data_IF_342580343387
#
_entry.id   IF_342580343387
#
_cell.length_a   1.000
_cell.length_b   1.000
_cell.length_c   1.000
_cell.angle_alpha   90.00
_cell.angle_beta   90.00
_cell.angle_gamma   90.00
#
_symmetry.space_group_name_H-M   'P 1'
#
loop_
_entity.id
_entity.type
_entity.pdbx_description
1 polymer ?
#
# COMPACT_ATOMS: atom_id res chain seq x y z
N UNK A 1 21.33 17.81 1.48
CA UNK A 1 21.56 17.19 -0.12
C UNK A 1 20.68 16.41 0.01
N UNK A 2 19.66 15.95 -0.94
CA UNK A 2 19.53 14.57 -1.37
C UNK A 2 20.22 14.29 -2.26
N UNK A 3 21.40 12.87 -1.78
CA UNK A 3 21.94 12.11 -2.71
C UNK A 3 20.44 11.64 -3.84
N UNK A 4 21.50 11.55 -4.71
CA UNK A 4 20.70 10.84 -6.36
C UNK A 4 21.01 9.21 -5.83
N UNK A 5 20.54 8.59 -6.50
CA UNK A 5 20.33 6.98 -6.61
C UNK A 5 21.12 7.07 -7.79
N UNK A 6 22.24 5.79 -7.76
CA UNK A 6 22.62 5.49 -9.16
C UNK A 6 21.13 4.85 -10.44
N UNK A 7 20.90 5.02 -11.11
CA UNK A 7 19.94 4.73 -12.14
C UNK A 7 19.89 3.40 -12.17
N UNK A 8 20.89 2.83 -12.33
CA UNK A 8 20.81 0.67 -12.64
C UNK A 8 20.42 0.77 -10.86
N UNK A 9 20.34 1.39 -9.86
CA UNK A 9 19.99 0.84 -8.24
C UNK A 9 18.45 1.28 -8.27
N UNK A 10 18.40 2.50 -8.81
CA UNK A 10 16.83 2.76 -8.69
C UNK A 10 15.94 1.83 -9.68
N UNK A 11 16.61 1.85 -10.77
CA UNK A 11 15.70 0.97 -11.79
C UNK A 11 15.42 -0.66 -11.25
N UNK A 12 16.65 -1.28 -9.73
CA UNK A 12 16.10 -2.11 -9.57
C UNK A 12 15.42 -2.48 -8.38
N UNK A 13 15.35 -1.13 -7.70
CA UNK A 13 14.43 -1.08 -6.72
C UNK A 13 12.93 -0.54 -6.71
N UNK A 14 12.99 -0.11 -8.54
CA UNK A 14 11.21 -0.03 -8.60
C UNK A 14 11.27 -1.37 -9.18
N UNK A 15 12.06 -2.08 -10.01
CA UNK A 15 11.29 -3.86 -10.41
C UNK A 15 11.19 -4.33 -9.13
N UNK A 16 11.88 -4.12 -7.99
CA UNK A 16 11.67 -5.37 -6.75
C UNK A 16 10.23 -5.00 -5.58
N UNK A 17 10.05 -3.46 -5.96
CA UNK A 17 8.92 -2.90 -5.43
C UNK A 17 7.45 -3.37 -6.44
N UNK A 18 7.94 -3.43 -7.57
CA UNK A 18 6.43 -3.59 -8.32
C UNK A 18 6.23 -5.68 -8.51
N UNK A 19 7.43 -6.13 -7.67
CA UNK A 19 7.28 -7.50 -7.65
C UNK A 19 6.98 -7.93 -6.79
N UNK A 20 6.30 -7.32 -5.20
CA UNK A 20 6.04 -6.95 -4.05
C UNK A 20 5.15 -7.09 -3.32
N UNK A 21 4.45 -5.93 -4.91
CA UNK A 21 3.33 -5.32 -4.81
C UNK A 21 2.67 -5.34 -6.30
N UNK A 22 2.12 -6.75 -6.20
CA UNK A 22 0.84 -6.82 -7.40
C UNK A 22 -0.36 -6.03 -8.26
N UNK A 23 -0.05 -4.89 -8.02
CA UNK A 23 -1.05 -4.34 -8.25
C UNK A 23 -2.41 -4.21 -9.43
N UNK A 24 -1.76 -5.01 -10.33
CA UNK A 24 -3.32 -6.18 -10.80
C UNK A 24 -3.86 -7.06 -10.23
N UNK A 25 -3.05 -7.72 -9.76
CA UNK A 25 -4.07 -8.62 -8.63
C UNK A 25 -4.71 -8.08 -7.37
N UNK A 26 -4.05 -6.70 -7.06
CA UNK A 26 -4.48 -5.81 -5.83
C UNK A 26 -6.26 -5.83 -5.80
N UNK A 27 -7.11 -6.36 -5.02
CA UNK A 27 -8.41 -6.32 -4.19
C UNK A 27 -8.50 -5.36 -3.61
N UNK A 28 -9.30 -4.30 -3.88
CA UNK A 28 -9.73 -2.87 -2.63
C UNK A 28 -11.23 -3.93 -1.69
N UNK A 29 -10.57 -3.92 -0.43
CA UNK A 29 -11.06 -4.50 0.91
C UNK A 29 -12.02 -3.81 1.45
N UNK A 30 -11.71 -2.33 1.48
CA UNK A 30 -12.20 -1.28 2.48
C UNK A 30 -12.03 -0.61 1.02
N UNK A 31 -13.85 0.08 0.27
CA UNK A 31 -14.07 1.73 0.14
C UNK A 31 -13.99 2.64 0.62
N UNK A 32 -13.21 3.24 -0.43
CA UNK A 32 -13.06 4.95 0.86
C UNK A 32 -14.44 5.75 0.48
N UNK A 33 -14.26 6.08 1.12
CA UNK A 33 -15.29 7.43 1.53
C UNK A 33 -15.94 7.89 0.43
N UNK A 34 -14.33 8.60 -0.36
CA UNK A 34 -14.42 8.98 -1.96
C UNK A 34 -13.50 8.63 -2.74
N UNK A 35 -13.63 8.48 -4.04
CA UNK A 35 -12.53 7.75 -4.94
C UNK A 35 -11.82 9.35 -4.91
N UNK A 36 -10.95 9.78 -3.98
CA UNK A 36 -10.03 11.07 -4.09
C UNK A 36 -8.91 10.86 -3.19
N UNK A 37 -7.78 11.32 -3.38
CA UNK A 37 -6.75 11.26 -1.98
C UNK A 37 -7.25 12.26 -1.37
N UNK A 38 -6.82 11.29 0.34
CA UNK A 38 -7.55 11.88 1.25
C UNK A 38 -8.49 10.96 1.73
N UNK A 39 -9.17 10.38 1.06
CA UNK A 39 -10.24 9.36 1.62
C UNK A 39 -9.71 7.73 1.55
N UNK A 40 -8.62 7.29 1.61
CA UNK A 40 -8.31 5.96 1.58
C UNK A 40 -8.23 5.57 3.34
N UNK A 41 -8.09 4.42 3.17
CA UNK A 41 -7.55 3.71 4.34
C UNK A 41 -6.17 3.40 4.17
N UNK A 42 -4.86 4.65 4.44
CA UNK A 42 -3.54 4.85 4.06
C UNK A 42 -3.23 3.73 5.29
N UNK A 43 -1.70 3.30 5.40
CA UNK A 43 -1.14 2.39 6.03
C UNK A 43 -1.44 2.40 7.24
N UNK A 44 -0.97 0.79 7.97
CA UNK A 44 -1.45 0.80 8.77
C UNK A 44 -1.49 -0.68 9.24
N UNK A 45 -1.75 -1.43 10.39
CA UNK A 45 -1.79 -2.65 11.01
C UNK A 45 -2.90 -3.45 10.25
N UNK A 46 -3.47 -4.63 10.01
CA UNK A 46 -4.22 -5.33 9.85
C UNK A 46 -3.96 -6.91 10.70
N UNK A 47 -5.38 -7.20 11.02
CA UNK A 47 -5.45 -8.54 11.87
C UNK A 47 -7.36 -9.08 11.79
N UNK A 48 -6.75 -10.45 11.55
CA UNK A 48 -8.06 -10.90 10.77
C UNK A 48 -8.37 -11.71 12.33
N UNK A 49 -9.66 -11.63 12.99
CA UNK A 49 -9.94 -12.51 13.97
C UNK A 49 -10.35 -13.87 13.80
N UNK A 50 -10.55 -14.62 14.47
CA UNK A 50 -11.30 -16.33 14.73
C UNK A 50 -12.58 -16.46 13.97
N UNK A 51 -13.74 -15.23 13.91
CA UNK A 51 -14.81 -15.48 13.16
C UNK A 51 -14.39 -14.89 11.39
N UNK A 52 -13.41 -14.65 11.17
CA UNK A 52 -12.84 -14.10 9.78
C UNK A 52 -13.29 -12.40 9.34
N UNK A 53 -13.57 -11.64 10.80
CA UNK A 53 -13.19 -10.26 10.72
C UNK A 53 -12.32 -9.98 11.12
N UNK A 54 -12.36 -8.79 9.75
CA UNK A 54 -11.00 -7.69 9.89
C UNK A 54 -10.77 -6.54 10.39
N UNK A 55 -10.04 -6.30 11.27
CA UNK A 55 -9.46 -5.04 12.06
C UNK A 55 -8.75 -4.46 11.30
N UNK A 56 -9.01 -3.14 10.73
CA UNK A 56 -7.90 -2.39 10.46
C UNK A 56 -7.71 -0.74 11.24
N UNK A 57 -6.15 -0.93 11.44
CA UNK A 57 -5.93 0.25 12.13
C UNK A 57 -5.15 1.33 11.25
N UNK A 58 -4.97 2.29 10.77
CA UNK A 58 -4.32 3.30 10.16
C UNK A 58 -4.61 4.48 9.96
N UNK A 59 -4.04 5.29 9.29
CA UNK A 59 -4.42 6.85 9.22
C UNK A 59 -4.76 6.84 7.56
N UNK A 60 -6.39 7.20 7.89
CA UNK A 60 -7.46 8.21 6.77
C UNK A 60 -7.33 9.22 6.40
N UNK A 61 -6.37 8.71 5.07
CA UNK A 61 -5.92 10.03 4.23
C UNK A 61 -6.01 10.02 2.97
#
# INVERSE_FOLDING_TARGET
>A
MSKRLNPSLEAKLIALGQALIDQQAARVIVEPQRREAGCWFGGGNMVQAADGTWYLVGRYR
#
